data_IF_395141582355
#
_entry.id   IF_395141582355
#
_cell.length_a   1.000
_cell.length_b   1.000
_cell.length_c   1.000
_cell.angle_alpha   90.00
_cell.angle_beta   90.00
_cell.angle_gamma   90.00
#
_symmetry.space_group_name_H-M   'P 1'
#
loop_
_entity.id
_entity.type
_entity.pdbx_description
1 polymer ?
#
# COMPACT_ATOMS: atom_id res chain seq x y z
N UNK A 1 -21.98 -2.25 -1.71
CA UNK A 1 -20.80 -1.67 -1.14
C UNK A 1 -19.91 0.13 -1.90
N UNK A 2 -20.11 1.10 -1.18
CA UNK A 2 -19.53 2.63 -1.92
C UNK A 2 -18.92 2.20 -2.82
N UNK A 3 -18.71 2.47 -4.05
CA UNK A 3 -18.06 2.37 -4.93
C UNK A 3 -16.39 3.32 -4.97
N UNK A 4 -16.91 3.87 -3.95
CA UNK A 4 -15.84 5.17 -3.92
C UNK A 4 -14.38 4.56 -3.39
N UNK A 5 -13.96 3.34 -2.79
CA UNK A 5 -13.54 2.93 -1.91
C UNK A 5 -12.80 1.51 -2.69
N UNK A 6 -13.20 1.27 -4.09
CA UNK A 6 -12.95 -0.27 -4.36
C UNK A 6 -11.43 -0.09 -4.16
N UNK A 7 -10.46 -1.24 -3.43
CA UNK A 7 -9.25 -1.68 -3.75
C UNK A 7 -8.46 -2.79 -3.79
N UNK A 8 -7.77 -3.16 -4.79
CA UNK A 8 -7.05 -4.09 -5.23
C UNK A 8 -6.09 -3.60 -5.08
N UNK A 9 -5.37 -5.33 -4.49
CA UNK A 9 -3.83 -5.60 -4.66
C UNK A 9 -3.31 -6.75 -5.55
N UNK A 10 -2.20 -6.82 -6.51
CA UNK A 10 -1.91 -7.91 -6.82
C UNK A 10 -0.41 -7.94 -6.99
N UNK A 11 0.37 -9.22 -6.36
CA UNK A 11 1.69 -9.40 -6.11
C UNK A 11 1.85 -9.59 -7.57
N UNK A 12 3.38 -9.22 -7.20
CA UNK A 12 3.89 -9.60 -8.67
C UNK A 12 4.73 -10.52 -8.02
N UNK A 13 5.61 -12.04 -8.68
CA UNK A 13 6.17 -12.58 -8.55
C UNK A 13 7.65 -12.74 -9.52
N UNK A 14 8.42 -13.25 -9.15
CA UNK A 14 9.36 -13.22 -9.75
C UNK A 14 9.08 -15.07 -10.43
N UNK A 15 9.98 -15.84 -11.64
CA UNK A 15 9.85 -17.03 -11.70
C UNK A 15 10.12 -18.00 -10.66
N UNK A 16 11.01 -17.66 -9.86
CA UNK A 16 11.06 -18.92 -9.16
C UNK A 16 9.71 -18.67 -7.31
N UNK A 17 9.13 -17.83 -7.99
CA UNK A 17 7.89 -17.73 -6.84
C UNK A 17 8.33 -16.30 -5.55
N UNK A 18 9.47 -16.17 -5.59
CA UNK A 18 9.39 -14.60 -4.80
C UNK A 18 8.69 -13.95 -5.24
N UNK A 19 8.20 -13.25 -3.79
CA UNK A 19 7.57 -11.73 -4.48
C UNK A 19 8.30 -10.98 -4.39
N UNK A 20 8.32 -9.65 -5.34
CA UNK A 20 8.97 -8.75 -6.06
C UNK A 20 8.58 -7.27 -5.97
N UNK A 21 7.13 -7.08 -6.04
CA UNK A 21 6.41 -6.15 -5.04
C UNK A 21 4.57 -6.28 -5.46
N UNK A 22 4.16 -5.13 -5.14
CA UNK A 22 2.53 -5.06 -4.83
C UNK A 22 2.16 -4.07 -5.64
N UNK A 23 1.24 -4.51 -6.54
CA UNK A 23 0.67 -3.55 -7.11
C UNK A 23 -0.53 -2.80 -6.77
N UNK A 24 -1.09 -1.40 -6.55
CA UNK A 24 -2.07 -0.89 -6.24
C UNK A 24 -2.92 -0.42 -7.07
N UNK A 25 -3.75 -1.03 -7.02
CA UNK A 25 -5.06 -0.15 -7.52
C UNK A 25 -6.53 0.76 -6.08
N UNK A 26 -6.63 2.04 -6.48
CA UNK A 26 -7.53 2.26 -5.39
C UNK A 26 -8.41 3.32 -5.69
N UNK A 27 -9.27 3.77 -5.03
CA UNK A 27 -10.54 4.56 -6.03
C UNK A 27 -10.94 3.95 -7.25
N UNK A 28 -10.69 2.63 -7.71
CA UNK A 28 -10.66 2.01 -9.39
C UNK A 28 -9.55 2.58 -9.83
N UNK A 29 -8.51 3.00 -9.77
CA UNK A 29 -7.37 3.16 -10.51
C UNK A 29 -6.27 3.00 -9.66
N UNK A 30 -5.31 2.43 -11.22
CA UNK A 30 -4.28 2.17 -10.54
C UNK A 30 -2.95 3.18 -10.07
N UNK A 31 -2.92 3.43 -9.06
CA UNK A 31 -2.05 4.37 -8.68
C UNK A 31 -0.11 3.76 -8.48
N UNK A 32 0.08 3.19 -8.67
CA UNK A 32 1.33 2.35 -8.93
C UNK A 32 1.68 1.28 -8.10
N UNK A 33 3.01 0.70 -7.85
CA UNK A 33 2.99 -0.42 -7.33
C UNK A 33 4.12 -0.12 -6.09
N UNK A 34 4.59 -1.08 -5.18
CA UNK A 34 5.65 -0.92 -3.73
C UNK A 34 6.36 -2.41 -4.13
N UNK A 35 7.98 -1.92 -4.20
CA UNK A 35 8.54 -2.66 -4.25
C UNK A 35 8.40 -3.47 -2.99
N UNK A 36 8.93 -4.66 -2.67
CA UNK A 36 9.04 -5.43 -1.29
C UNK A 36 10.28 -5.49 -0.90
N UNK A 37 10.56 -3.99 0.01
CA UNK A 37 11.46 -4.01 0.16
C UNK A 37 10.70 -2.54 1.66
N UNK A 38 11.57 -2.86 2.42
CA UNK A 38 10.93 -2.32 4.19
C UNK A 38 10.67 -0.75 4.40
N UNK A 39 9.52 -0.54 4.63
CA UNK A 39 9.00 0.90 4.79
C UNK A 39 8.32 1.38 3.42
N UNK A 40 8.42 1.20 2.36
CA UNK A 40 7.83 1.50 1.28
C UNK A 40 6.22 1.99 1.34
N UNK A 41 5.73 2.96 1.11
CA UNK A 41 4.59 3.14 1.21
C UNK A 41 4.39 3.98 -0.47
N UNK A 42 2.82 4.08 -0.81
CA UNK A 42 2.01 4.79 -2.06
C UNK A 42 0.61 5.74 -0.97
N UNK A 43 0.99 6.94 -1.66
CA UNK A 43 -0.76 7.27 -1.08
C UNK A 43 -1.22 7.93 -2.45
N UNK A 44 -2.85 7.34 -2.30
CA UNK A 44 -3.57 7.83 -3.23
C UNK A 44 -3.63 9.41 -3.31
N UNK A 45 -3.36 9.31 -4.76
CA UNK A 45 -4.00 11.35 -5.22
C UNK A 45 -5.30 11.50 -4.88
N UNK A 46 -6.57 10.22 -4.83
CA UNK A 46 -7.57 10.75 -5.08
C UNK A 46 -8.13 10.64 -3.17
N UNK A 47 -7.99 9.76 -2.62
CA UNK A 47 -8.89 9.37 -1.49
C UNK A 47 -8.06 9.86 -0.61
N UNK A 48 -6.32 10.35 -0.77
CA UNK A 48 -5.83 10.39 0.39
C UNK A 48 -5.08 9.47 1.10
N UNK A 49 -5.95 8.39 1.37
CA UNK A 49 -5.63 6.81 1.92
C UNK A 49 -3.42 6.28 1.60
N UNK A 50 -3.04 6.13 2.15
CA UNK A 50 -1.71 6.25 2.54
C UNK A 50 -2.14 4.12 2.92
N UNK A 51 -0.79 3.61 1.60
CA UNK A 51 -0.76 2.22 1.25
C UNK A 51 0.40 1.89 2.04
N UNK A 52 0.86 1.20 2.85
CA UNK A 52 2.28 1.02 3.45
C UNK A 52 2.54 -0.47 3.73
N UNK A 53 3.56 -0.82 3.10
CA UNK A 53 4.19 -2.25 3.02
C UNK A 53 4.91 -1.91 4.05
N UNK A 54 4.98 -3.22 5.32
CA UNK A 54 5.89 -3.49 6.11
C UNK A 54 6.40 -5.12 6.14
N UNK A 55 7.29 -5.26 6.33
CA UNK A 55 8.26 -6.69 6.37
C UNK A 55 8.53 -7.14 7.39
N UNK A 56 7.64 -8.63 8.02
CA UNK A 56 7.72 -8.52 9.56
C UNK A 56 8.18 -10.08 9.28
N UNK A 57 10.14 -10.30 9.17
CA UNK A 57 10.68 -12.03 9.26
C UNK A 57 10.18 -12.63 8.03
N UNK A 58 9.37 -13.16 8.04
CA UNK A 58 8.56 -14.53 7.04
C UNK A 58 7.16 -13.58 6.29
N UNK A 59 6.75 -12.78 6.75
CA UNK A 59 5.58 -12.24 6.37
C UNK A 59 5.69 -10.63 6.19
N UNK A 60 4.58 -10.28 5.32
CA UNK A 60 4.44 -8.89 4.88
C UNK A 60 3.12 -8.07 5.30
N UNK A 61 2.86 -6.73 6.00
CA UNK A 61 1.46 -6.59 5.86
C UNK A 61 1.40 -5.30 5.31
N UNK A 62 0.21 -5.36 4.81
CA UNK A 62 -0.10 -4.05 3.90
C UNK A 62 -1.20 -3.42 4.90
N UNK A 63 -0.94 -2.22 5.34
CA UNK A 63 -1.97 -1.55 5.84
C UNK A 63 -2.42 -0.09 5.53
N UNK A 64 -3.54 0.34 5.55
CA UNK A 64 -4.46 1.67 5.17
C UNK A 64 -4.15 2.15 6.31
N UNK A 65 -3.53 3.94 6.06
CA UNK A 65 -3.99 5.02 7.06
C UNK A 65 -4.92 5.90 6.15
N UNK A 66 -5.73 6.22 6.76
CA UNK A 66 -6.56 7.04 6.55
C UNK A 66 -5.98 8.28 6.66
N UNK A 67 -6.43 9.21 5.84
CA UNK A 67 -6.05 11.08 5.64
C UNK A 67 -5.21 11.60 7.20
N UNK A 68 -6.32 11.26 7.58
CA UNK A 68 -6.76 11.82 9.38
C UNK A 68 -5.55 11.30 9.96
N UNK A 69 -5.31 10.11 9.91
CA UNK A 69 -4.24 9.15 10.99
C UNK A 69 -2.85 9.81 10.12
N UNK A 70 -2.63 9.97 9.00
CA UNK A 70 -1.33 10.57 8.37
C UNK A 70 -0.66 11.42 8.96
N UNK A 71 -1.55 12.26 9.67
CA UNK A 71 -1.35 14.03 10.46
C UNK A 71 -0.97 13.93 11.73
N UNK A 72 -0.79 12.52 12.67
CA UNK A 72 -0.72 12.49 13.97
C UNK A 72 0.87 11.40 13.81
N UNK A 73 1.70 11.30 12.93
CA UNK A 73 2.53 10.60 13.03
C UNK A 73 3.89 11.48 12.51
N UNK A 74 3.11 12.89 11.76
CA UNK A 74 4.27 13.71 11.65
C UNK A 74 4.62 14.93 12.79
N UNK A 75 4.03 14.56 13.55
CA UNK A 75 4.23 15.89 15.19
C UNK A 75 4.89 14.68 16.49
N UNK A 76 5.57 13.79 16.12
CA UNK A 76 5.59 12.99 17.20
C UNK A 76 7.49 12.98 17.14
N UNK A 77 7.99 13.49 16.13
CA UNK A 77 9.65 13.53 15.85
C UNK A 77 9.82 15.18 16.29
#
# INVERSE_FOLDING_TARGET
MNPKNQMDYRFNYKENGKIISVEIKCCGKHIGEIRFKDGEEKVCPICGIRHELRMDYNHFHLTRHSPEENQVQEKVV
#
